data_IF_180311236291
#
_entry.id   IF_180311236291
#
_cell.length_a   1.000
_cell.length_b   1.000
_cell.length_c   1.000
_cell.angle_alpha   90.00
_cell.angle_beta   90.00
_cell.angle_gamma   90.00
#
_symmetry.space_group_name_H-M   'P 1'
#
loop_
_entity.id
_entity.type
_entity.pdbx_description
1 polymer ?
#
# COMPACT_ATOMS: atom_id res chain seq x y z
N UNK A 1 9.01 15.84 26.21
CA UNK A 1 9.88 15.45 25.49
C UNK A 1 9.80 15.87 23.82
N UNK A 2 10.41 16.67 23.31
CA UNK A 2 10.97 17.14 22.49
C UNK A 2 11.60 16.19 21.50
N UNK A 3 11.60 15.06 20.22
CA UNK A 3 12.70 14.58 19.86
C UNK A 3 13.19 15.77 19.08
N UNK A 4 14.44 15.76 19.03
CA UNK A 4 14.74 16.66 18.52
C UNK A 4 14.69 16.97 16.77
N UNK A 5 14.55 18.34 16.34
CA UNK A 5 13.83 18.14 15.02
C UNK A 5 14.51 17.17 14.05
N UNK A 6 16.00 16.76 14.00
CA UNK A 6 16.41 16.45 13.11
C UNK A 6 16.12 14.62 12.97
N UNK A 7 15.93 14.16 14.33
CA UNK A 7 15.02 13.04 14.42
C UNK A 7 13.50 12.74 13.65
N UNK A 8 12.72 13.55 13.76
CA UNK A 8 11.43 13.82 13.61
C UNK A 8 12.04 14.36 11.68
N UNK A 9 12.70 14.76 10.91
CA UNK A 9 13.18 14.79 10.01
C UNK A 9 13.50 13.23 9.07
N UNK A 10 14.30 13.12 9.71
CA UNK A 10 14.81 11.40 9.25
C UNK A 10 14.28 10.29 9.53
N UNK A 11 13.06 10.61 10.57
CA UNK A 11 12.00 9.60 10.89
C UNK A 11 11.16 9.74 9.36
N UNK A 12 10.42 11.12 8.99
CA UNK A 12 10.03 11.00 7.79
C UNK A 12 10.86 10.41 6.43
N UNK A 13 11.74 11.26 6.02
CA UNK A 13 12.48 10.43 5.45
C UNK A 13 12.55 8.77 5.41
N UNK A 14 12.64 8.04 6.42
CA UNK A 14 12.90 6.55 6.77
C UNK A 14 11.61 5.98 5.93
N UNK A 15 10.31 7.12 6.10
CA UNK A 15 8.91 6.15 6.09
C UNK A 15 9.10 5.72 5.02
N UNK A 16 8.74 7.40 3.77
CA UNK A 16 9.25 7.46 2.39
C UNK A 16 9.80 6.34 1.84
N UNK A 17 11.12 5.67 2.18
CA UNK A 17 12.31 5.06 1.64
C UNK A 17 11.50 3.72 2.50
N UNK A 18 10.67 3.28 3.03
CA UNK A 18 10.58 2.02 3.40
C UNK A 18 9.42 1.52 2.47
N UNK A 19 8.44 2.56 2.26
CA UNK A 19 7.37 2.54 1.54
C UNK A 19 7.32 2.36 -0.09
N UNK A 20 8.57 3.10 -0.45
CA UNK A 20 9.63 3.07 -1.53
C UNK A 20 10.12 1.24 -2.30
N UNK A 21 10.91 1.12 -1.29
CA UNK A 21 11.92 -0.04 -1.16
C UNK A 21 11.69 -1.04 -0.45
N UNK A 22 10.40 -0.82 0.18
CA UNK A 22 10.04 -2.44 0.64
C UNK A 22 8.47 -2.79 0.59
N UNK A 23 7.41 -1.75 0.98
CA UNK A 23 5.96 -1.82 0.27
C UNK A 23 5.81 -2.16 -1.15
N UNK A 24 6.47 -1.31 -0.94
CA UNK A 24 6.09 -1.18 -3.34
C UNK A 24 6.63 -2.26 -3.72
N UNK A 25 7.87 -2.95 -3.85
CA UNK A 25 8.52 -4.06 -4.63
C UNK A 25 8.00 -5.62 -3.59
N UNK A 26 7.20 -5.42 -2.44
CA UNK A 26 6.36 -6.36 -1.41
C UNK A 26 5.31 -6.33 -2.48
N UNK A 27 4.64 -5.44 -2.74
CA UNK A 27 3.14 -5.46 -3.59
C UNK A 27 3.23 -6.14 -4.71
N UNK A 28 4.40 -5.48 -5.71
CA UNK A 28 4.97 -6.11 -7.25
C UNK A 28 5.19 -8.23 -6.60
N UNK A 29 5.61 -7.88 -5.73
CA UNK A 29 6.05 -9.68 -5.36
C UNK A 29 4.61 -10.40 -4.95
N UNK A 30 3.63 -9.89 -4.30
CA UNK A 30 2.41 -10.17 -3.94
C UNK A 30 1.25 -10.42 -5.43
N UNK A 31 1.39 -9.42 -6.02
CA UNK A 31 1.07 -9.54 -6.90
C UNK A 31 1.24 -10.89 -8.15
N UNK A 32 2.79 -11.18 -8.39
CA UNK A 32 3.21 -12.57 -9.09
C UNK A 32 2.79 -13.57 -8.42
N UNK A 33 2.91 -14.01 -7.18
CA UNK A 33 2.45 -14.81 -6.07
C UNK A 33 0.72 -14.91 -6.21
N UNK A 34 -0.16 -13.75 -6.31
CA UNK A 34 -1.45 -13.80 -6.22
C UNK A 34 -1.81 -14.64 -8.04
N UNK A 35 -0.84 -14.58 -9.02
CA UNK A 35 -1.26 -14.66 -10.31
C UNK A 35 -0.72 -16.34 -10.46
N UNK A 36 0.29 -16.35 -9.76
CA UNK A 36 0.73 -18.31 -9.76
C UNK A 36 -0.38 -18.79 -9.02
N UNK A 37 -0.85 -18.14 -7.90
CA UNK A 37 -2.17 -18.73 -7.17
C UNK A 37 -3.32 -18.84 -7.98
N UNK A 38 -3.73 -17.98 -8.75
CA UNK A 38 -5.01 -17.77 -9.88
C UNK A 38 -5.02 -19.14 -10.47
N UNK A 39 -3.49 -19.36 -11.31
CA UNK A 39 -2.90 -20.22 -12.18
C UNK A 39 -3.46 -21.71 -11.64
N UNK A 40 -2.97 -21.63 -10.00
CA UNK A 40 -2.95 -23.02 -9.40
C UNK A 40 -4.73 -23.68 -9.33
N UNK A 41 -5.11 -22.63 -8.90
CA UNK A 41 -6.75 -23.17 -8.22
C UNK A 41 -7.27 -23.26 -9.53
N UNK A 42 -7.22 -22.50 -11.10
CA UNK A 42 -7.52 -22.45 -12.40
C UNK A 42 -7.39 -23.86 -12.74
N UNK A 43 -6.04 -24.45 -12.82
CA UNK A 43 -5.66 -25.87 -12.61
C UNK A 43 -6.38 -26.87 -12.27
N UNK A 44 -6.89 -26.66 -10.74
CA UNK A 44 -7.42 -27.40 -9.83
C UNK A 44 -8.68 -27.68 -10.31
N UNK A 45 -9.61 -26.86 -10.20
CA UNK A 45 -10.99 -26.72 -11.28
C UNK A 45 -11.31 -27.61 -12.49
N UNK A 46 -10.07 -27.69 -13.19
CA UNK A 46 -9.98 -28.16 -14.50
C UNK A 46 -9.63 -29.76 -14.15
N UNK A 47 -8.74 -30.07 -13.67
CA UNK A 47 -8.57 -31.56 -12.73
C UNK A 47 -10.19 -31.84 -12.39
N UNK A 48 -10.76 -31.28 -11.44
CA UNK A 48 -11.81 -31.64 -10.53
C UNK A 48 -12.88 -31.77 -11.42
N UNK A 49 -13.33 -30.94 -12.70
CA UNK A 49 -14.01 -30.88 -13.27
C UNK A 49 -14.42 -32.38 -14.33
N UNK A 50 -12.69 -32.72 -14.74
CA UNK A 50 -12.57 -33.63 -15.84
C UNK A 50 -12.64 -35.33 -15.06
N UNK A 51 -12.61 -35.02 -12.97
CA UNK A 51 -12.77 -36.54 -12.31
C UNK A 51 -14.47 -36.29 -12.73
N UNK A 52 -14.91 -35.64 -12.32
CA UNK A 52 -16.40 -35.68 -11.80
C UNK A 52 -17.21 -36.35 -13.36
N UNK A 53 -16.68 -35.35 -14.68
CA UNK A 53 -17.65 -35.84 -15.58
C UNK A 53 -17.17 -37.44 -16.18
N UNK A 54 -15.83 -37.75 -15.23
CA UNK A 54 -15.99 -39.16 -15.59
C UNK A 54 -16.58 -40.42 -14.60
N UNK A 55 -16.95 -39.27 -13.61
CA UNK A 55 -17.83 -40.16 -12.18
C UNK A 55 -19.45 -40.29 -12.92
N UNK A 56 -19.79 -39.23 -13.48
CA UNK A 56 -20.86 -39.27 -14.60
C UNK A 56 -21.57 -40.02 -15.42
N UNK A 57 -19.82 -40.40 -16.58
CA UNK A 57 -20.17 -41.19 -16.96
C UNK A 57 -20.40 -42.70 -17.09
N UNK A 58 -19.66 -42.91 -15.64
CA UNK A 58 -19.97 -44.42 -15.03
C UNK A 58 -21.47 -44.29 -14.36
N UNK A 59 -21.81 -43.07 -14.35
CA UNK A 59 -23.61 -43.15 -13.41
C UNK A 59 -24.54 -43.19 -14.57
N UNK A 60 -23.90 -42.59 -15.77
CA UNK A 60 -24.92 -43.35 -17.18
C UNK A 60 -24.70 -44.80 -17.63
N UNK A 61 -23.70 -45.37 -16.93
CA UNK A 61 -23.72 -47.11 -17.41
C UNK A 61 -24.28 -47.23 -16.92
N UNK A 62 -24.29 -47.02 -14.37
CA UNK A 62 -25.65 -47.80 -14.09
C UNK A 62 -26.82 -47.60 -14.15
N UNK A 63 -26.91 -46.32 -15.01
CA UNK A 63 -28.80 -45.95 -15.04
C UNK A 63 -29.30 -46.87 -15.51
N UNK A 64 -29.07 -47.74 -17.02
CA UNK A 64 -29.40 -48.20 -17.79
C UNK A 64 -28.98 -49.92 -16.78
N UNK A 65 -28.74 -50.19 -16.00
CA UNK A 65 -28.87 -51.79 -15.40
C UNK A 65 -29.83 -51.20 -14.60
N UNK A 66 -30.77 -52.48 -14.73
CA UNK A 66 -32.10 -53.07 -13.92
C UNK A 66 -31.69 -53.11 -12.46
N UNK A 67 -30.63 -53.36 -11.94
CA UNK A 67 -30.18 -53.39 -10.62
C UNK A 67 -29.42 -52.37 -9.82
N UNK A 68 -28.90 -51.33 -10.87
CA UNK A 68 -28.06 -50.54 -9.83
C UNK A 68 -28.64 -49.34 -10.67
N UNK A 69 -29.77 -48.92 -11.12
CA UNK A 69 -30.60 -47.68 -11.91
C UNK A 69 -30.19 -46.28 -10.50
N UNK A 70 -30.96 -46.89 -9.50
CA UNK A 70 -30.86 -45.77 -8.54
C UNK A 70 -29.39 -44.99 -7.95
N UNK A 71 -28.28 -46.16 -8.24
CA UNK A 71 -26.84 -45.68 -8.23
C UNK A 71 -26.49 -44.78 -9.10
N UNK A 72 -26.90 -45.24 -10.59
CA UNK A 72 -26.42 -44.41 -11.16
C UNK A 72 -26.91 -42.72 -11.40
N UNK A 73 -27.97 -42.43 -10.71
CA UNK A 73 -28.98 -41.24 -10.51
C UNK A 73 -27.82 -40.79 -9.35
N UNK A 74 -27.51 -41.12 -8.68
CA UNK A 74 -26.37 -41.05 -6.99
C UNK A 74 -25.41 -40.69 -7.90
N UNK A 75 -24.82 -41.04 -8.48
CA UNK A 75 -23.41 -41.10 -9.13
C UNK A 75 -23.74 -39.40 -10.21
N UNK A 76 -24.67 -39.44 -10.77
CA UNK A 76 -25.23 -38.42 -11.80
C UNK A 76 -24.80 -36.77 -10.71
N UNK A 77 -25.83 -37.48 -9.84
CA UNK A 77 -26.31 -35.75 -8.72
C UNK A 77 -25.01 -35.35 -7.99
N UNK A 78 -24.21 -36.73 -7.68
CA UNK A 78 -22.82 -35.71 -7.00
C UNK A 78 -22.06 -35.58 -8.03
N UNK A 79 -21.98 -36.02 -9.14
CA UNK A 79 -20.95 -35.28 -10.72
C UNK A 79 -21.44 -33.94 -10.67
N UNK A 80 -22.62 -33.58 -10.80
CA UNK A 80 -23.44 -32.38 -10.73
C UNK A 80 -23.06 -31.24 -9.62
N UNK A 81 -23.27 -31.65 -8.43
CA UNK A 81 -23.23 -30.82 -7.28
C UNK A 81 -21.46 -30.03 -7.56
N UNK A 82 -20.75 -31.40 -7.55
CA UNK A 82 -19.16 -30.67 -7.88
C UNK A 82 -18.97 -29.87 -9.16
N UNK A 83 -19.64 -30.18 -10.51
CA UNK A 83 -19.12 -28.83 -11.47
C UNK A 83 -19.92 -27.94 -10.88
N UNK A 84 -21.01 -27.64 -10.15
CA UNK A 84 -21.96 -26.40 -9.79
C UNK A 84 -20.46 -25.94 -8.72
N UNK A 85 -20.09 -26.66 -7.94
CA UNK A 85 -19.36 -25.70 -7.34
C UNK A 85 -17.72 -25.16 -7.76
N UNK A 86 -17.41 -25.83 -8.55
CA UNK A 86 -16.34 -25.10 -10.05
C UNK A 86 -16.99 -24.07 -10.41
N UNK A 87 -17.58 -24.16 -10.53
CA UNK A 87 -18.53 -22.98 -11.73
C UNK A 87 -18.28 -21.67 -10.33
N UNK A 88 -18.80 -22.21 -9.20
CA UNK A 88 -18.73 -21.04 -8.94
C UNK A 88 -17.67 -20.84 -8.23
N UNK A 89 -16.68 -21.35 -7.85
CA UNK A 89 -14.98 -21.31 -7.48
C UNK A 89 -14.57 -19.92 -8.75
N UNK A 90 -14.77 -20.57 -10.25
CA UNK A 90 -14.06 -20.18 -11.19
C UNK A 90 -14.74 -18.40 -10.99
N UNK A 91 -15.87 -17.96 -10.89
CA UNK A 91 -16.93 -16.63 -10.56
C UNK A 91 -15.67 -16.12 -9.80
N UNK A 92 -15.66 -16.84 -8.60
CA UNK A 92 -15.08 -15.83 -7.32
C UNK A 92 -13.17 -15.89 -7.47
N UNK A 93 -12.62 -16.27 -8.52
CA UNK A 93 -11.10 -16.58 -9.13
C UNK A 93 -11.17 -15.22 -9.79
N UNK A 94 -12.88 -15.07 -10.97
CA UNK A 94 -12.25 -13.63 -12.06
C UNK A 94 -12.55 -12.67 -10.65
N UNK A 95 -13.33 -12.75 -9.86
CA UNK A 95 -13.08 -10.97 -9.24
C UNK A 95 -12.18 -11.08 -8.24
N UNK A 96 -11.37 -12.46 -7.70
CA UNK A 96 -9.66 -12.06 -7.15
C UNK A 96 -8.86 -11.54 -8.11
N UNK A 97 -9.16 -11.71 -9.54
CA UNK A 97 -8.33 -11.30 -10.76
C UNK A 97 -8.79 -10.06 -11.15
N UNK A 98 -9.98 -9.83 -10.78
CA UNK A 98 -10.08 -8.20 -11.22
C UNK A 98 -10.32 -7.26 -9.99
N UNK A 99 -11.13 -7.67 -8.86
CA UNK A 99 -11.03 -6.65 -7.70
C UNK A 99 -9.73 -6.27 -6.50
N UNK A 100 -8.62 -7.25 -7.00
CA UNK A 100 -7.25 -7.47 -6.26
C UNK A 100 -6.11 -7.80 -6.77
N UNK A 101 -5.66 -8.58 -8.19
CA UNK A 101 -4.66 -8.40 -8.59
C UNK A 101 -4.67 -7.24 -9.76
N UNK A 102 -5.59 -7.13 -10.59
CA UNK A 102 -5.81 -5.71 -11.52
C UNK A 102 -5.16 -4.69 -10.75
N UNK A 103 -5.87 -4.27 -9.74
CA UNK A 103 -6.44 -2.97 -8.81
C UNK A 103 -4.53 -2.84 -8.13
N UNK A 104 -3.70 -4.08 -7.62
CA UNK A 104 -2.64 -4.23 -6.90
C UNK A 104 -1.48 -3.57 -8.00
N UNK A 105 -1.86 -4.26 -9.44
CA UNK A 105 -0.67 -3.88 -10.28
C UNK A 105 -0.94 -2.35 -10.48
N UNK A 106 -2.58 -1.64 -11.04
CA UNK A 106 -2.48 -0.39 -10.72
C UNK A 106 -1.75 0.72 -9.90
N UNK A 107 -2.30 -0.14 -8.60
CA UNK A 107 -1.91 0.53 -7.37
C UNK A 107 -0.24 0.63 -7.39
N UNK A 108 1.02 -0.23 -7.17
CA UNK A 108 2.18 -0.44 -7.76
C UNK A 108 2.88 0.29 -8.70
N UNK A 109 2.14 0.52 -9.79
CA UNK A 109 2.75 1.31 -10.85
C UNK A 109 2.29 2.70 -10.30
N UNK A 110 1.09 2.84 -10.01
CA UNK A 110 1.17 4.86 -9.73
C UNK A 110 1.85 4.77 -8.21
N UNK A 111 1.97 4.46 -7.46
CA UNK A 111 2.89 4.22 -6.26
C UNK A 111 4.28 5.00 -6.34
N UNK A 112 5.05 3.99 -7.31
CA UNK A 112 6.42 4.26 -7.67
C UNK A 112 6.52 5.82 -8.31
N UNK A 113 5.97 6.28 -9.28
CA UNK A 113 5.82 7.57 -9.74
C UNK A 113 5.48 8.90 -8.37
N UNK A 114 4.36 8.25 -7.90
CA UNK A 114 3.63 9.58 -6.95
C UNK A 114 4.77 9.66 -5.59
N UNK A 115 4.98 8.36 -5.10
CA UNK A 115 5.81 8.68 -3.75
C UNK A 115 7.19 9.12 -4.58
N UNK A 116 7.80 8.98 -4.90
CA UNK A 116 9.28 9.18 -5.76
C UNK A 116 9.38 11.00 -5.54
N UNK A 117 8.20 11.33 -6.40
CA UNK A 117 7.76 13.17 -6.64
C UNK A 117 7.42 13.53 -5.23
N UNK A 118 6.57 12.91 -4.14
CA UNK A 118 6.64 13.45 -2.91
C UNK A 118 7.57 13.36 -1.90
N UNK A 119 8.16 12.62 -2.32
CA UNK A 119 9.56 12.23 -1.33
C UNK A 119 10.68 13.67 -1.55
N UNK A 120 10.78 13.75 -3.13
CA UNK A 120 11.68 14.54 -3.92
C UNK A 120 11.03 15.89 -3.70
N UNK A 121 10.02 16.25 -3.72
CA UNK A 121 9.63 17.18 -2.87
C UNK A 121 9.74 18.05 -1.31
N UNK A 122 9.52 16.94 -0.70
CA UNK A 122 9.38 17.44 0.56
C UNK A 122 11.27 17.29 1.12
N UNK A 123 11.92 17.06 -0.02
CA UNK A 123 13.48 16.94 0.61
C UNK A 123 14.25 17.98 -0.30
N UNK A 124 13.11 18.77 -0.97
CA UNK A 124 13.94 19.95 -1.62
C UNK A 124 12.96 20.98 -0.80
N UNK A 125 11.83 20.98 -0.57
CA UNK A 125 11.40 22.15 0.64
C UNK A 125 12.07 22.19 1.50
N UNK A 126 12.09 20.82 2.37
CA UNK A 126 12.88 21.05 3.85
C UNK A 126 14.58 21.68 3.85
N UNK A 127 15.38 21.40 2.43
CA UNK A 127 16.42 21.99 2.31
C UNK A 127 16.28 22.90 1.92
N UNK A 128 15.36 24.18 1.29
CA UNK A 128 14.90 25.46 1.23
C UNK A 128 15.26 26.28 2.33
N UNK A 129 14.24 25.43 3.21
CA UNK A 129 13.61 26.16 4.88
C UNK A 129 15.19 26.26 5.41
N UNK A 130 15.52 25.27 5.43
CA UNK A 130 17.69 24.79 6.04
C UNK A 130 17.84 25.83 5.89
N UNK A 131 18.25 26.32 4.44
CA UNK A 131 19.37 27.50 3.50
C UNK A 131 18.82 28.35 3.93
N UNK A 132 17.47 28.50 4.07
CA UNK A 132 16.64 29.78 4.38
C UNK A 132 17.52 30.26 5.86
N UNK A 133 17.58 29.86 7.23
CA UNK A 133 16.83 29.99 8.16
C UNK A 133 18.79 29.71 8.66
N UNK A 134 20.23 29.03 7.92
CA UNK A 134 21.43 28.99 7.97
C UNK A 134 21.43 30.50 7.53
N UNK A 135 21.10 31.00 6.40
CA UNK A 135 21.84 32.26 6.03
C UNK A 135 21.20 33.24 7.02
N UNK A 136 19.89 33.22 7.51
CA UNK A 136 19.70 34.09 8.72
C UNK A 136 20.58 34.43 9.84
N UNK A 137 20.83 33.11 10.08
CA UNK A 137 21.72 32.89 11.21
C UNK A 137 23.32 33.27 11.46
N UNK A 138 23.53 33.26 9.96
CA UNK A 138 25.27 33.86 9.37
C UNK A 138 24.66 35.24 9.09
N UNK A 139 24.36 35.83 8.71
CA UNK A 139 23.33 37.30 8.30
C UNK A 139 23.28 38.09 10.30
N UNK A 140 22.94 37.27 10.90
CA UNK A 140 22.86 37.94 12.86
C UNK A 140 24.08 38.01 13.31
N UNK A 141 25.16 36.31 12.42
CA UNK A 141 26.55 36.77 13.16
C UNK A 141 27.17 37.33 12.70
N UNK A 142 27.18 38.28 11.57
CA UNK A 142 28.05 38.93 10.53
C UNK A 142 27.35 40.48 11.53
N UNK A 143 26.39 40.63 11.67
CA UNK A 143 25.85 42.05 12.14
C UNK A 143 26.46 42.23 13.56
N UNK A 144 26.45 41.11 14.18
CA UNK A 144 27.01 41.30 15.66
C UNK A 144 28.11 41.38 15.65
N UNK A 145 29.14 41.22 14.61
CA UNK A 145 30.37 41.47 14.60
C UNK A 145 30.82 42.60 14.51
N UNK A 146 30.04 43.48 13.48
CA UNK A 146 29.88 44.89 13.13
C UNK A 146 29.60 45.64 14.16
N UNK A 147 28.79 45.17 15.45
CA UNK A 147 28.27 46.04 15.89
C UNK A 147 29.38 46.62 16.92
N UNK A 148 30.18 45.57 17.23
CA UNK A 148 30.81 45.71 18.56
C UNK A 148 32.09 46.53 17.91
N UNK A 149 32.44 46.67 16.86
CA UNK A 149 33.20 48.00 16.41
C UNK A 149 32.53 49.24 16.32
N UNK A 150 31.35 49.68 16.75
CA UNK A 150 30.70 51.02 16.62
C UNK A 150 29.32 50.30 17.09
N UNK A 151 29.45 51.36 18.59
CA UNK A 151 28.10 51.32 19.56
C UNK A 151 27.00 51.99 18.71
N UNK A 152 26.06 51.54 18.25
CA UNK A 152 25.05 52.18 17.41
C UNK A 152 23.85 51.99 17.84
N UNK A 153 22.38 52.35 18.36
CA UNK A 153 21.63 51.86 18.94
C UNK A 153 20.84 51.42 17.43
N UNK A 154 21.17 52.03 16.31
CA UNK A 154 20.85 51.17 14.73
C UNK A 154 20.99 50.00 14.94
N UNK A 155 22.08 49.37 15.60
CA UNK A 155 22.44 48.01 15.41
C UNK A 155 21.56 47.16 15.85
N UNK A 156 20.95 47.67 17.13
CA UNK A 156 20.53 46.59 17.89
C UNK A 156 18.87 46.57 17.60
N UNK A 157 17.99 47.61 17.29
CA UNK A 157 17.05 47.31 15.82
C UNK A 157 17.04 46.26 14.99
N UNK A 158 18.39 46.39 14.39
CA UNK A 158 18.55 45.67 13.48
C UNK A 158 18.98 44.10 13.81
N UNK A 159 19.31 44.04 14.76
CA UNK A 159 19.05 42.70 15.77
C UNK A 159 18.10 41.88 15.96
N UNK A 160 17.30 42.72 16.85
CA UNK A 160 15.73 42.53 17.19
C UNK A 160 15.15 41.90 15.78
N UNK A 161 14.96 42.43 14.55
CA UNK A 161 14.59 42.07 13.50
C UNK A 161 15.04 40.84 12.78
N UNK A 162 16.49 40.71 12.98
CA UNK A 162 16.95 39.94 12.91
C UNK A 162 16.98 38.24 13.65
N UNK A 163 16.27 38.91 14.64
CA UNK A 163 15.81 37.88 16.34
C UNK A 163 14.66 37.28 15.64
N UNK A 164 13.79 37.95 15.19
CA UNK A 164 12.37 37.92 14.95
C UNK A 164 12.17 36.78 13.89
N UNK A 165 13.07 37.30 12.50
CA UNK A 165 12.69 36.59 11.49
C UNK A 165 13.07 35.42 11.69
N UNK A 166 14.77 34.69 12.49
CA UNK A 166 14.98 33.67 13.09
C UNK A 166 13.78 32.77 13.51
N UNK A 167 13.08 33.36 14.61
CA UNK A 167 12.54 32.72 15.09
C UNK A 167 11.23 32.34 14.59
N UNK A 168 10.69 33.33 13.70
CA UNK A 168 9.50 33.05 12.34
C UNK A 168 10.37 31.39 11.71
N UNK A 169 11.32 31.91 11.36
CA UNK A 169 11.78 30.59 10.22
C UNK A 169 12.18 29.38 11.11
N UNK A 170 12.54 29.50 12.25
CA UNK A 170 12.69 28.30 13.11
C UNK A 170 11.16 27.76 13.67
N UNK A 171 10.03 28.33 13.47
CA UNK A 171 9.00 27.75 13.86
C UNK A 171 7.68 27.32 12.72
N UNK A 172 8.12 28.10 11.59
CA UNK A 172 7.60 27.41 9.93
C UNK A 172 8.61 26.13 9.88
N UNK A 173 10.04 26.00 10.37
CA UNK A 173 10.64 24.66 9.97
C UNK A 173 10.28 23.84 10.71
N UNK A 174 10.10 23.99 12.31
CA UNK A 174 9.35 23.21 12.81
C UNK A 174 8.02 22.07 12.24
N UNK A 175 7.19 23.47 12.28
CA UNK A 175 5.93 22.87 11.51
C UNK A 175 5.79 22.20 10.15
N UNK A 176 6.57 22.72 9.50
CA UNK A 176 6.69 21.88 8.15
C UNK A 176 7.33 20.27 8.36
N UNK A 177 8.45 20.66 9.41
CA UNK A 177 8.77 18.62 10.19
C UNK A 177 7.86 18.39 10.57
N UNK A 178 7.19 18.60 11.77
CA UNK A 178 5.66 17.94 12.01
C UNK A 178 4.91 17.43 11.00
N UNK A 179 4.32 18.57 10.18
CA UNK A 179 3.08 18.31 8.85
C UNK A 179 3.66 17.16 8.05
N UNK A 180 5.31 17.26 7.77
CA UNK A 180 5.74 16.10 6.67
C UNK A 180 5.65 14.59 7.45
N UNK A 181 6.51 15.01 8.57
CA UNK A 181 5.94 13.49 9.18
C UNK A 181 4.55 12.50 9.28
N UNK A 182 3.68 13.38 9.99
CA UNK A 182 2.33 12.92 9.53
C UNK A 182 2.08 12.64 8.01
N UNK A 183 2.27 13.35 7.20
CA UNK A 183 2.08 13.02 5.59
C UNK A 183 2.36 12.23 5.65
N UNK A 184 3.98 11.61 5.61
CA UNK A 184 4.26 10.46 5.77
C UNK A 184 3.71 9.43 6.20
N UNK A 185 3.30 9.34 7.26
CA UNK A 185 3.24 8.17 7.99
C UNK A 185 1.53 7.71 7.17
N UNK A 186 0.65 9.39 6.92
CA UNK A 186 -0.80 8.84 6.58
C UNK A 186 -0.58 7.93 4.92
N UNK A 187 0.43 8.73 4.12
CA UNK A 187 1.07 8.09 3.29
C UNK A 187 1.67 6.25 3.40
N UNK A 188 1.63 6.28 4.17
CA UNK A 188 1.99 4.82 4.85
C UNK A 188 0.87 3.53 5.43
N UNK A 189 0.26 4.37 5.86
CA UNK A 189 -0.89 4.02 6.61
C UNK A 189 -1.89 3.56 5.32
N UNK A 190 -2.28 4.58 4.54
CA UNK A 190 -3.46 4.37 3.52
C UNK A 190 -3.17 2.83 2.48
N UNK A 191 -1.58 2.82 1.92
CA UNK A 191 -1.18 1.46 1.60
C UNK A 191 -1.48 0.15 2.32
N UNK A 192 -1.13 0.14 3.45
CA UNK A 192 -1.78 -0.87 4.40
C UNK A 192 -2.69 -0.99 4.48
N UNK A 193 -4.17 0.09 4.73
CA UNK A 193 -5.37 -0.07 4.54
C UNK A 193 -5.71 -0.63 3.03
N UNK A 194 -5.24 0.03 1.91
CA UNK A 194 -5.63 -0.69 1.23
C UNK A 194 -5.61 -1.89 0.71
N UNK A 195 -4.17 -2.49 0.92
CA UNK A 195 -4.17 -4.02 0.33
C UNK A 195 -5.32 -4.68 1.88
N UNK A 196 -5.30 -4.61 3.18
CA UNK A 196 -6.45 -5.04 3.75
C UNK A 196 -7.56 -4.81 3.50
N UNK A 197 -7.66 -3.99 2.76
CA UNK A 197 -9.47 -3.33 2.47
C UNK A 197 -9.83 -4.94 1.17
N UNK A 198 -8.79 -4.98 0.26
CA UNK A 198 -8.76 -5.29 -0.98
C UNK A 198 -9.02 -7.12 -0.30
N UNK A 199 -8.23 -7.80 1.11
CA UNK A 199 -8.03 -9.51 1.05
C UNK A 199 -9.54 -9.60 1.94
N UNK A 200 -9.81 -8.14 2.99
CA UNK A 200 -11.25 -8.60 3.75
C UNK A 200 -12.62 -8.83 2.56
N UNK A 201 -12.33 -7.71 1.48
CA UNK A 201 -13.76 -8.01 0.52
C UNK A 201 -13.64 -9.25 0.18
N UNK A 202 -12.28 -9.80 -0.24
CA UNK A 202 -12.17 -11.36 -0.81
C UNK A 202 -12.62 -12.19 0.27
N UNK A 203 -11.82 -12.30 1.50
CA UNK A 203 -12.19 -13.45 2.60
C UNK A 203 -13.89 -13.32 2.62
N UNK A 204 -14.39 -12.13 2.37
CA UNK A 204 -15.99 -12.19 3.08
C UNK A 204 -16.76 -12.75 1.68
N UNK A 205 -16.11 -12.61 0.36
CA UNK A 205 -16.84 -13.27 -0.65
C UNK A 205 -16.41 -14.72 -1.20
N UNK A 206 -15.11 -15.30 -1.09
CA UNK A 206 -14.80 -17.08 -0.46
C UNK A 206 -15.61 -17.24 0.91
N UNK A 207 -15.50 -16.85 1.90
CA UNK A 207 -16.68 -16.89 2.76
C UNK A 207 -17.78 -17.58 2.42
N UNK A 208 -18.65 -16.74 2.09
CA UNK A 208 -20.01 -16.98 1.35
C UNK A 208 -19.88 -17.94 -0.05
N UNK A 209 -18.87 -18.16 -0.56
CA UNK A 209 -19.02 -19.53 -1.43
C UNK A 209 -18.98 -20.66 -0.52
N UNK A 210 -17.58 -20.91 0.70
CA UNK A 210 -17.88 -22.00 1.45
C UNK A 210 -18.90 -22.35 2.24
N UNK A 211 -19.86 -21.35 2.43
CA UNK A 211 -20.94 -22.00 3.21
C UNK A 211 -21.94 -22.01 2.59
N UNK A 212 -21.98 -22.09 0.88
CA UNK A 212 -22.91 -22.24 -0.06
C UNK A 212 -22.18 -23.43 -0.51
N UNK A 213 -21.10 -23.80 -0.94
CA UNK A 213 -20.78 -25.54 -1.36
C UNK A 213 -20.68 -26.36 -0.65
#
# INVERSE_FOLDING_TARGET
MSRAPDGVSKLTESTYKNVMEQFTPGLRNLVNLGKSYEKSVTAMSFAGKAYFDAVSKIGENAIVSPASRELGVVLMEIAEVHRKVYNELEENLKRFHEEIIVELEKKTEMDVKYMTATFKRYQTEHKLKQDSLERSQTDLKKLRRKSQAKHSSKYDIKENEYLETITSRQRDMQKFIADGCREAFLEEKRRFCFLADKHCMFSYQLSNFYDKA
#
